data_IF_854972377134
#
_entry.id   IF_854972377134
#
_cell.length_a   1.000
_cell.length_b   1.000
_cell.length_c   1.000
_cell.angle_alpha   90.00
_cell.angle_beta   90.00
_cell.angle_gamma   90.00
#
_symmetry.space_group_name_H-M   'P 1'
#
loop_
_entity.id
_entity.type
_entity.pdbx_description
1 polymer ?
#
# COMPACT_ATOMS: atom_id res chain seq x y z
N UNK A 1 57.72 33.17 2.48
CA UNK A 1 57.09 32.21 2.85
C UNK A 1 55.95 32.31 3.51
N UNK A 2 54.76 32.39 3.35
CA UNK A 2 53.48 32.61 4.28
C UNK A 2 52.16 31.73 3.35
N UNK A 3 52.36 30.71 3.79
CA UNK A 3 51.04 29.70 3.71
C UNK A 3 50.01 29.81 4.76
N UNK A 4 48.96 30.33 4.74
CA UNK A 4 47.64 29.99 5.21
C UNK A 4 46.20 30.45 4.93
N UNK A 5 45.80 29.55 3.77
CA UNK A 5 44.43 28.70 4.22
C UNK A 5 43.12 29.66 3.84
N UNK A 6 42.79 29.09 2.71
CA UNK A 6 41.68 30.01 2.13
C UNK A 6 40.27 28.75 3.38
N UNK A 7 39.88 30.00 3.89
CA UNK A 7 38.81 29.46 4.57
C UNK A 7 37.27 29.41 3.96
N UNK A 8 36.88 28.09 2.47
CA UNK A 8 35.42 28.43 2.04
C UNK A 8 35.13 27.25 3.15
N UNK A 9 33.50 28.50 3.41
CA UNK A 9 32.70 27.74 4.48
C UNK A 9 31.75 27.43 3.08
N UNK A 10 32.23 25.94 2.93
CA UNK A 10 30.68 25.37 2.29
C UNK A 10 29.63 25.36 3.35
N UNK A 11 28.47 26.03 3.32
CA UNK A 11 27.14 25.98 3.87
C UNK A 11 26.53 24.69 2.30
N UNK A 12 26.88 23.48 2.83
CA UNK A 12 26.17 22.64 1.85
C UNK A 12 24.27 22.66 2.52
N UNK A 13 23.64 23.04 1.97
CA UNK A 13 22.13 23.38 2.67
C UNK A 13 21.24 21.70 2.19
N UNK A 14 21.16 21.17 3.77
CA UNK A 14 20.72 20.42 3.26
C UNK A 14 18.94 19.99 2.73
N UNK A 15 18.91 19.58 1.44
CA UNK A 15 17.66 19.63 1.15
C UNK A 15 17.28 18.39 2.01
N UNK A 16 16.03 18.48 3.00
CA UNK A 16 15.25 17.83 3.58
C UNK A 16 14.20 17.42 2.06
N UNK A 17 14.50 16.37 2.35
CA UNK A 17 13.42 16.07 1.20
C UNK A 17 12.28 14.71 1.97
N UNK A 18 11.24 15.71 2.65
CA UNK A 18 10.25 14.86 3.16
C UNK A 18 9.47 14.51 2.13
N UNK A 19 9.50 12.65 2.40
CA UNK A 19 8.87 11.92 1.76
C UNK A 19 8.11 11.41 2.68
N UNK A 20 7.08 12.34 2.40
CA UNK A 20 5.19 11.50 3.03
C UNK A 20 4.97 10.86 2.12
N UNK A 21 5.43 9.61 1.77
CA UNK A 21 4.75 8.44 1.19
C UNK A 21 3.60 7.73 1.69
N UNK A 22 2.40 8.82 1.05
CA UNK A 22 1.38 8.41 1.30
C UNK A 22 0.59 6.81 0.55
N UNK A 23 0.24 6.04 1.69
CA UNK A 23 -0.17 4.54 1.13
C UNK A 23 -0.81 4.24 -0.58
N UNK A 24 -0.37 3.97 -1.06
CA UNK A 24 -1.43 3.62 -2.06
C UNK A 24 -2.41 2.99 -2.20
N UNK A 25 -3.79 2.97 -2.92
CA UNK A 25 -5.13 2.05 -2.95
C UNK A 25 -4.33 0.50 -2.71
N UNK A 26 -3.51 0.09 -3.74
CA UNK A 26 -3.24 -1.13 -4.22
C UNK A 26 -1.94 -1.60 -2.78
N UNK A 27 -1.54 -0.72 -1.90
CA UNK A 27 -0.87 -0.76 -0.77
C UNK A 27 -1.87 -1.72 -0.06
N UNK A 28 -3.17 -1.30 0.12
CA UNK A 28 -4.39 -1.55 1.01
C UNK A 28 -5.00 -3.07 0.58
N UNK A 29 -4.91 -2.71 -1.25
CA UNK A 29 -5.52 -4.09 -1.44
C UNK A 29 -4.70 -5.18 -1.08
N UNK A 30 -3.87 -5.23 -1.40
CA UNK A 30 -2.43 -6.26 -0.94
C UNK A 30 -2.63 -6.79 0.65
N UNK A 31 -3.37 -5.98 1.96
CA UNK A 31 -3.10 -6.33 3.14
C UNK A 31 -4.42 -6.83 3.19
N UNK A 32 -5.54 -6.27 2.69
CA UNK A 32 -7.27 -6.90 2.80
C UNK A 32 -7.16 -8.02 1.96
N UNK A 33 -6.10 -8.54 0.77
CA UNK A 33 -6.08 -9.81 0.03
C UNK A 33 -5.24 -10.88 1.10
N UNK A 34 -4.04 -10.53 2.07
CA UNK A 34 -3.84 -11.65 3.13
C UNK A 34 -4.99 -11.97 4.09
N UNK A 35 -5.85 -11.11 4.03
CA UNK A 35 -6.84 -11.41 5.26
C UNK A 35 -8.19 -11.99 4.66
N UNK A 36 -8.32 -11.73 3.50
CA UNK A 36 -9.40 -12.97 3.15
C UNK A 36 -8.94 -13.79 2.09
N UNK A 37 -7.82 -13.60 1.64
CA UNK A 37 -7.33 -14.77 -0.11
C UNK A 37 -7.77 -13.94 -0.89
N UNK A 38 -7.83 -14.44 -2.08
CA UNK A 38 -8.34 -13.88 -3.67
C UNK A 38 -7.35 -13.85 -3.92
N UNK A 39 -7.45 -13.09 -5.50
CA UNK A 39 -7.04 -13.04 -7.06
C UNK A 39 -7.08 -11.52 -6.87
N UNK A 40 -5.69 -10.43 -7.66
CA UNK A 40 -5.54 -8.75 -7.24
C UNK A 40 -5.86 -8.70 -9.10
N UNK A 41 -6.36 -7.60 -8.85
CA UNK A 41 -6.00 -7.37 -10.21
C UNK A 41 -6.85 -7.82 -11.41
N UNK A 42 -8.07 -9.05 -11.49
CA UNK A 42 -8.74 -9.85 -12.06
C UNK A 42 -9.11 -9.34 -13.14
N UNK A 43 -8.50 -9.60 -14.67
CA UNK A 43 -8.82 -8.63 -15.85
C UNK A 43 -10.43 -9.00 -16.25
N UNK A 44 -11.40 -8.14 -16.63
CA UNK A 44 -12.71 -8.41 -17.07
C UNK A 44 -12.84 -7.48 -18.38
N UNK A 45 -14.23 -7.24 -18.67
CA UNK A 45 -14.14 -6.23 -19.45
C UNK A 45 -14.59 -5.42 -18.88
N UNK A 46 -13.79 -4.39 -19.95
CA UNK A 46 -13.53 -2.80 -19.01
C UNK A 46 -12.91 -2.44 -18.35
N UNK A 47 -12.22 -3.03 -17.40
CA UNK A 47 -11.28 -3.05 -16.16
C UNK A 47 -10.98 -3.94 -15.61
N UNK A 48 -10.46 -3.93 -14.63
CA UNK A 48 -9.96 -4.72 -13.28
C UNK A 48 -10.91 -5.37 -12.13
N UNK A 49 -10.71 -6.07 -11.44
CA UNK A 49 -11.37 -6.50 -9.94
C UNK A 49 -10.43 -6.50 -9.49
N UNK A 50 -10.59 -5.40 -8.15
CA UNK A 50 -9.73 -5.26 -7.13
C UNK A 50 -9.37 -6.66 -6.51
N UNK A 51 -9.96 -7.25 -6.12
CA UNK A 51 -10.49 -8.35 -5.11
C UNK A 51 -11.09 -9.23 -5.61
N UNK A 52 -10.88 -10.83 -6.21
CA UNK A 52 -11.81 -11.78 -6.62
C UNK A 52 -11.76 -12.74 -5.26
N UNK A 53 -12.62 -13.46 -5.36
CA UNK A 53 -12.38 -14.62 -3.76
C UNK A 53 -13.38 -15.55 -4.54
N UNK A 54 -13.41 -16.16 -3.95
CA UNK A 54 -14.36 -17.70 -4.67
C UNK A 54 -16.02 -17.15 -4.36
N UNK A 55 -16.38 -15.92 -3.50
CA UNK A 55 -17.42 -15.41 -3.40
C UNK A 55 -17.88 -14.49 -3.61
N UNK A 56 -17.15 -13.73 -4.12
CA UNK A 56 -17.10 -11.95 -3.82
C UNK A 56 -15.88 -11.62 -5.06
N UNK A 57 -16.82 -10.25 -5.82
CA UNK A 57 -15.84 -9.65 -6.72
C UNK A 57 -16.03 -8.29 -5.81
N UNK A 58 -15.06 -7.79 -5.22
CA UNK A 58 -14.48 -6.59 -4.03
C UNK A 58 -14.13 -5.49 -4.93
N UNK A 59 -14.82 -4.55 -5.04
CA UNK A 59 -14.09 -2.60 -5.32
C UNK A 59 -13.71 -2.57 -3.97
N UNK A 60 -11.94 -2.23 -4.15
CA UNK A 60 -11.71 -1.37 -2.89
C UNK A 60 -11.74 -0.36 -2.73
N UNK A 61 -11.92 0.44 -2.38
CA UNK A 61 -12.00 2.27 -2.96
C UNK A 61 -11.25 3.21 -1.23
N UNK A 62 -11.27 4.24 -1.42
CA UNK A 62 -10.67 5.52 -0.59
C UNK A 62 -12.11 6.03 0.05
N UNK A 63 -12.76 5.55 0.99
CA UNK A 63 -14.26 6.19 1.45
C UNK A 63 -14.77 7.43 0.95
N UNK A 64 -14.06 8.38 0.91
CA UNK A 64 -14.51 9.59 0.42
C UNK A 64 -15.07 9.37 -1.54
N UNK A 65 -14.52 8.60 -2.01
CA UNK A 65 -14.98 7.88 -3.34
C UNK A 65 -16.36 6.94 -3.25
N UNK A 66 -16.83 6.65 -2.47
CA UNK A 66 -17.91 5.75 -2.28
C UNK A 66 -19.09 5.58 -3.33
N UNK A 67 -19.01 6.69 -4.54
CA UNK A 67 -20.10 6.54 -4.99
C UNK A 67 -19.86 6.09 -6.18
N UNK A 68 -18.41 6.08 -6.94
CA UNK A 68 -17.72 5.57 -7.66
C UNK A 68 -18.22 3.40 -7.50
N UNK A 69 -17.51 3.49 -6.44
CA UNK A 69 -17.60 1.95 -6.22
C UNK A 69 -18.91 1.35 -5.78
N UNK A 70 -20.19 1.63 -5.99
CA UNK A 70 -21.54 1.51 -6.30
C UNK A 70 -21.68 0.63 -7.70
N UNK A 71 -20.61 1.34 -8.89
CA UNK A 71 -20.75 0.97 -10.29
C UNK A 71 -19.91 0.13 -10.45
N UNK A 72 -18.96 0.40 -9.88
CA UNK A 72 -17.64 -0.91 -10.33
C UNK A 72 -17.92 -2.37 -9.67
N UNK A 73 -18.47 -2.19 -8.21
CA UNK A 73 -18.89 -3.65 -7.40
C UNK A 73 -19.60 -4.16 -8.28
N UNK A 74 -20.99 -3.65 -8.74
CA UNK A 74 -22.18 -3.71 -9.45
C UNK A 74 -21.70 -4.70 -10.75
N UNK A 75 -21.13 -4.24 -11.82
CA UNK A 75 -20.29 -4.48 -12.77
C UNK A 75 -19.33 -5.64 -12.95
N UNK A 76 -18.61 -5.55 -11.47
CA UNK A 76 -17.84 -6.73 -11.30
C UNK A 76 -17.95 -8.04 -10.98
N UNK A 77 -19.07 -7.70 -10.27
CA UNK A 77 -19.96 -8.86 -9.66
C UNK A 77 -20.93 -9.60 -10.94
N UNK A 78 -21.04 -8.79 -11.89
CA UNK A 78 -22.02 -9.30 -13.10
C UNK A 78 -20.82 -9.49 -14.15
N UNK A 79 -19.63 -9.12 -14.52
CA UNK A 79 -18.46 -10.11 -15.32
C UNK A 79 -18.51 -11.34 -14.83
N UNK A 80 -17.74 -11.53 -13.28
CA UNK A 80 -17.30 -12.83 -12.65
C UNK A 80 -18.58 -13.40 -12.50
N UNK A 81 -19.80 -13.33 -12.25
CA UNK A 81 -21.09 -14.61 -11.50
C UNK A 81 -20.30 -14.25 -10.53
N UNK A 82 -19.87 -13.28 -9.56
CA UNK A 82 -19.59 -13.43 -8.43
C UNK A 82 -20.71 -12.19 -7.44
N UNK A 83 -21.40 -12.44 -6.35
CA UNK A 83 -21.48 -11.51 -5.54
C UNK A 83 -20.84 -10.33 -5.49
N UNK A 84 -21.32 -8.83 -5.65
CA UNK A 84 -20.93 -7.70 -5.49
C UNK A 84 -20.32 -6.94 -4.45
N UNK A 85 -19.04 -6.93 -4.04
CA UNK A 85 -18.40 -6.10 -2.89
C UNK A 85 -17.93 -5.05 -3.02
N UNK A 86 -18.15 -4.28 -1.95
CA UNK A 86 -16.97 -3.08 -1.71
C UNK A 86 -16.51 -2.94 -0.23
N UNK A 87 -15.56 -2.69 -0.25
CA UNK A 87 -14.08 -2.58 0.78
C UNK A 87 -14.24 -1.19 0.90
N UNK A 88 -14.40 -0.55 1.66
CA UNK A 88 -14.26 1.48 2.04
C UNK A 88 -12.78 1.08 2.72
N UNK A 89 -11.52 1.97 2.34
CA UNK A 89 -10.62 2.56 3.17
C UNK A 89 -10.31 3.76 3.65
N UNK A 90 -10.39 3.90 5.00
CA UNK A 90 -10.59 4.70 5.69
C UNK A 90 -9.17 5.14 6.25
N UNK A 91 -9.21 6.70 6.47
CA UNK A 91 -7.65 6.49 7.17
C UNK A 91 -8.21 7.43 8.48
N UNK A 92 -8.85 7.92 8.56
CA UNK A 92 -9.27 8.64 9.91
C UNK A 92 -10.48 8.37 10.57
N UNK A 93 -11.13 8.70 11.98
CA UNK A 93 -12.39 8.61 11.95
C UNK A 93 -13.50 9.11 11.89
N UNK A 94 -13.63 10.47 11.24
CA UNK A 94 -13.66 11.64 10.91
C UNK A 94 -14.61 10.99 9.17
N UNK A 95 -13.91 9.75 8.50
CA UNK A 95 -14.53 9.09 7.28
C UNK A 95 -15.25 8.22 7.26
N UNK A 96 -15.95 7.96 8.63
CA UNK A 96 -17.06 6.65 8.93
C UNK A 96 -18.02 7.20 8.38
N UNK A 97 -18.25 9.19 8.60
CA UNK A 97 -19.95 9.29 7.22
C UNK A 97 -19.91 8.83 6.39
N UNK A 98 -18.83 8.47 5.72
CA UNK A 98 -18.67 7.96 4.06
C UNK A 98 -19.33 6.64 4.13
N UNK A 99 -19.30 5.69 5.01
CA UNK A 99 -19.64 4.46 5.40
C UNK A 99 -20.77 4.10 5.07
N UNK A 100 -21.24 5.16 6.15
CA UNK A 100 -22.78 5.83 6.55
C UNK A 100 -23.91 5.82 5.62
N UNK A 101 -22.91 7.49 4.34
CA UNK A 101 -23.78 7.59 3.46
C UNK A 101 -24.08 6.47 2.27
N UNK A 102 -22.67 5.49 2.34
CA UNK A 102 -23.02 4.47 1.12
C UNK A 102 -24.42 3.49 1.44
N UNK A 103 -23.84 3.00 2.66
CA UNK A 103 -24.94 2.00 3.00
C UNK A 103 -26.56 2.75 3.40
N UNK A 104 -26.73 4.03 3.93
CA UNK A 104 -28.13 4.82 3.16
C UNK A 104 -28.46 4.78 2.09
N UNK A 105 -27.22 4.92 0.58
CA UNK A 105 -27.81 5.20 -0.37
C UNK A 105 -28.13 3.57 -0.99
N UNK A 106 -27.21 2.87 -0.45
CA UNK A 106 -27.76 1.30 -0.98
C UNK A 106 -29.18 0.67 -0.37
N UNK A 107 -29.40 1.20 0.72
CA UNK A 107 -30.95 0.99 1.54
C UNK A 107 -31.60 1.69 0.75
N UNK A 108 -31.78 3.07 0.63
CA UNK A 108 -32.78 3.71 -0.18
C UNK A 108 -32.89 2.97 -1.88
N UNK A 109 -31.84 2.40 -2.27
CA UNK A 109 -31.45 1.78 -3.97
C UNK A 109 -32.39 0.18 -3.70
N UNK A 110 -32.41 -0.31 -2.23
CA UNK A 110 -33.05 -1.74 -2.65
C UNK A 110 -31.47 -2.15 -2.78
N UNK A 111 -30.64 -2.30 -2.67
CA UNK A 111 -29.26 -2.72 -2.77
C UNK A 111 -28.57 -3.36 -1.64
N UNK A 112 -29.07 -2.89 -0.58
CA UNK A 112 -28.42 -3.13 0.84
C UNK A 112 -27.62 -4.45 1.05
N UNK A 113 -28.90 -5.97 0.74
CA UNK A 113 -28.77 -7.23 0.85
C UNK A 113 -28.29 -7.67 -0.03
N UNK A 114 -27.94 -6.61 -1.14
CA UNK A 114 -27.08 -7.20 -2.66
C UNK A 114 -25.81 -7.12 -2.91
N UNK A 115 -25.10 -6.38 -1.94
CA UNK A 115 -23.73 -6.00 -1.97
C UNK A 115 -23.43 -5.85 -0.86
N UNK A 116 -22.48 -6.18 -0.53
CA UNK A 116 -21.79 -6.89 0.72
C UNK A 116 -20.84 -5.43 0.83
N UNK A 117 -20.87 -4.94 1.86
CA UNK A 117 -19.82 -4.01 2.17
C UNK A 117 -19.23 -4.09 3.69
N UNK A 118 -17.78 -3.53 3.53
CA UNK A 118 -16.65 -3.96 4.99
C UNK A 118 -16.45 -2.65 4.68
N UNK A 119 -15.70 -2.14 5.61
CA UNK A 119 -14.38 -1.04 5.84
C UNK A 119 -13.35 -0.82 6.65
N UNK A 120 -12.51 -0.99 5.59
CA UNK A 120 -10.77 -1.34 6.26
C UNK A 120 -10.42 0.16 7.15
N UNK A 121 -9.72 -0.13 8.34
CA UNK A 121 -9.59 -1.40 9.22
C UNK A 121 -10.68 -2.23 10.61
N UNK A 122 -12.05 -1.30 10.68
CA UNK A 122 -12.65 -1.54 11.65
C UNK A 122 -13.36 -3.31 11.10
N UNK A 123 -13.77 -3.39 9.79
CA UNK A 123 -13.89 -5.23 9.70
C UNK A 123 -13.16 -6.04 9.67
N UNK A 124 -12.40 -6.06 9.54
CA UNK A 124 -10.80 -6.72 9.66
C UNK A 124 -10.27 -6.77 11.31
N UNK A 125 -9.85 -8.19 11.22
CA UNK A 125 -8.76 -8.69 12.39
C UNK A 125 -7.74 -7.49 11.70
N UNK A 126 -7.09 -6.71 12.57
CA UNK A 126 -5.88 -6.10 12.23
C UNK A 126 -4.74 -6.96 13.23
N UNK A 127 -4.16 -7.37 12.64
CA UNK A 127 -3.20 -8.08 13.26
C UNK A 127 -1.83 -6.88 12.93
N UNK A 128 -2.58 -6.45 14.11
CA UNK A 128 -1.49 -5.33 14.68
C UNK A 128 -0.39 -6.20 14.66
N UNK A 129 0.70 -6.02 13.77
CA UNK A 129 2.44 -5.88 14.49
C UNK A 129 2.49 -5.27 15.38
N UNK A 130 2.98 -5.87 16.68
CA UNK A 130 3.63 -5.56 17.84
C UNK A 130 4.15 -3.97 17.92
N UNK A 131 3.40 -3.09 17.94
CA UNK A 131 3.94 -1.18 17.42
C UNK A 131 5.09 -1.64 15.95
N UNK A 132 5.13 -0.53 15.19
CA UNK A 132 5.46 -0.08 13.85
C UNK A 132 7.26 -0.58 13.90
N UNK A 133 7.28 -1.81 13.15
CA UNK A 133 8.23 -2.27 12.39
C UNK A 133 8.37 -1.55 11.52
N UNK A 134 9.67 -1.05 11.00
CA UNK A 134 10.09 0.31 10.00
C UNK A 134 9.18 -0.51 9.01
N UNK A 135 8.62 0.02 7.63
CA UNK A 135 7.82 -0.63 6.59
C UNK A 135 8.57 -1.73 5.56
N UNK A 136 8.56 -2.88 6.14
CA UNK A 136 9.42 -3.36 4.78
C UNK A 136 8.78 -4.12 3.80
N UNK A 137 9.50 -3.12 2.91
CA UNK A 137 8.71 -3.40 1.23
C UNK A 137 8.66 -4.47 1.06
N UNK A 138 7.38 -4.77 0.64
CA UNK A 138 6.76 -6.24 -0.01
C UNK A 138 7.62 -6.66 -1.40
N UNK A 139 8.16 -7.48 -1.30
CA UNK A 139 9.53 -7.76 -2.76
C UNK A 139 10.51 -7.60 -2.11
N UNK A 140 11.18 -8.48 -1.39
CA UNK A 140 12.65 -8.61 -0.82
C UNK A 140 13.43 -8.37 -2.06
N UNK A 141 14.22 -7.33 -2.60
CA UNK A 141 15.09 -6.57 -3.73
C UNK A 141 16.04 -6.29 -3.19
N UNK A 142 16.14 -5.34 -1.94
CA UNK A 142 17.24 -4.79 -1.14
C UNK A 142 17.70 -5.42 -0.24
N UNK A 143 18.83 -5.23 0.40
CA UNK A 143 19.87 -5.45 1.63
C UNK A 143 20.60 -4.47 1.96
N UNK A 144 20.42 -4.71 3.11
CA UNK A 144 21.66 -3.18 3.75
C UNK A 144 22.18 -3.51 4.60
N UNK A 145 23.58 -3.57 4.41
CA UNK A 145 24.25 -4.21 5.44
C UNK A 145 24.71 -2.65 6.65
N UNK A 146 24.33 -3.03 7.99
CA UNK A 146 23.58 -2.46 9.11
C UNK A 146 25.51 -1.43 9.56
N UNK A 147 26.57 -2.10 9.42
CA UNK A 147 27.75 -1.95 9.85
C UNK A 147 28.14 -0.29 9.03
N UNK A 148 27.80 -0.41 7.95
CA UNK A 148 28.34 0.82 6.75
C UNK A 148 26.72 1.64 6.36
N UNK A 149 25.73 0.80 6.46
CA UNK A 149 24.41 1.32 5.93
C UNK A 149 24.40 1.67 4.54
N UNK A 150 24.86 0.73 3.72
CA UNK A 150 24.74 0.35 2.52
C UNK A 150 23.80 -0.66 1.83
N UNK A 151 23.30 -0.13 0.87
CA UNK A 151 21.79 -0.93 0.57
C UNK A 151 22.63 -1.88 -1.06
N UNK A 152 21.93 -3.15 -0.65
CA UNK A 152 22.78 -3.86 -2.07
C UNK A 152 21.26 -4.51 -2.59
N UNK A 153 21.22 -4.81 -4.23
CA UNK A 153 20.14 -5.37 -4.54
C UNK A 153 20.65 -6.55 -4.78
N UNK A 154 19.41 -7.90 -4.87
CA UNK A 154 19.79 -8.98 -4.79
C UNK A 154 20.95 -9.76 -6.08
N UNK A 155 21.25 -8.94 -7.08
CA UNK A 155 22.51 -9.19 -8.27
C UNK A 155 23.91 -9.41 -7.40
N UNK A 156 23.66 -8.39 -6.20
CA UNK A 156 24.90 -8.05 -5.69
C UNK A 156 25.64 -8.76 -4.62
N UNK A 157 27.01 -9.26 -4.76
CA UNK A 157 27.61 -10.11 -4.04
C UNK A 157 27.42 -9.98 -2.59
N UNK A 158 26.98 -8.85 -1.79
CA UNK A 158 26.91 -8.42 -0.20
C UNK A 158 25.08 -8.65 -0.30
N UNK A 159 24.42 -8.92 -0.94
CA UNK A 159 22.74 -9.00 -0.72
C UNK A 159 23.24 -10.17 0.36
N UNK A 160 22.35 -10.47 1.48
CA UNK A 160 22.47 -11.67 2.52
C UNK A 160 23.61 -12.28 3.08
N UNK A 161 24.77 -12.00 2.70
CA UNK A 161 26.28 -12.18 2.90
C UNK A 161 26.99 -11.14 3.85
N UNK A 162 26.26 -9.75 4.19
CA UNK A 162 26.76 -9.50 5.43
C UNK A 162 25.81 -8.82 6.20
N UNK A 163 26.63 -8.53 7.46
CA UNK A 163 25.62 -8.72 8.90
C UNK A 163 24.77 -7.51 8.44
N UNK A 164 23.47 -7.86 8.15
CA UNK A 164 22.11 -6.94 7.69
C UNK A 164 21.07 -7.53 7.83
N UNK A 165 20.20 -6.56 7.23
CA UNK A 165 18.90 -7.06 7.34
C UNK A 165 18.48 -6.41 5.78
N UNK A 166 17.18 -6.93 5.71
CA UNK A 166 16.41 -6.52 4.25
C UNK A 166 15.76 -4.75 4.51
N UNK A 167 15.44 -4.26 3.38
CA UNK A 167 15.40 -2.75 3.39
C UNK A 167 14.49 -2.83 2.41
N UNK A 168 14.22 -1.06 2.16
CA UNK A 168 13.49 -0.32 1.46
C UNK A 168 14.39 0.38 -0.07
N UNK A 169 13.94 0.52 -0.82
CA UNK A 169 14.84 0.90 -2.16
C UNK A 169 15.18 2.23 -1.93
N UNK A 170 14.79 3.30 -1.39
CA UNK A 170 15.33 4.19 -0.65
C UNK A 170 16.24 3.97 0.46
N UNK A 171 16.19 2.97 1.15
CA UNK A 171 17.20 3.04 2.69
C UNK A 171 18.39 2.85 2.33
N UNK A 172 19.04 3.79 3.12
CA UNK A 172 20.73 3.54 3.33
C UNK A 172 21.50 4.07 1.80
N UNK A 173 22.30 3.86 1.51
CA UNK A 173 23.54 4.41 0.52
C UNK A 173 23.55 3.73 -0.37
N UNK A 174 22.70 3.57 -1.85
CA UNK A 174 23.48 2.65 -2.83
C UNK A 174 24.49 2.16 -3.16
N UNK A 175 24.94 0.89 -3.07
CA UNK A 175 25.95 0.50 -3.26
C UNK A 175 26.55 0.92 -4.57
N UNK A 176 27.85 1.34 -4.95
CA UNK A 176 28.38 1.78 -6.26
C UNK A 176 28.80 0.76 -7.09
N UNK A 177 28.56 -0.46 -6.99
CA UNK A 177 28.75 -1.80 -7.47
C UNK A 177 27.81 -1.88 -8.14
N UNK A 178 26.50 -2.16 -7.51
CA UNK A 178 25.47 -2.86 -7.84
C UNK A 178 24.37 -2.03 -8.33
N UNK A 179 24.43 -0.81 -7.44
CA UNK A 179 23.19 0.41 -7.70
C UNK A 179 22.33 0.42 -6.57
N UNK A 180 22.80 -0.22 -5.80
CA UNK A 180 21.93 -0.43 -4.40
C UNK A 180 20.00 -0.83 -5.16
#
# INVERSE_FOLDING_TARGET
MQMSKILTLVICSLLVVNANAQSSEDDYVELIQRQLGGEMEVAVTSGFVDLLTDEYAYEVEFSNKWKQAIGQALWYGLQTNKKPGIILIKKTINENKYGIQLETALDYGGLRDKIKVLVWPDDFKVIVPPDPEPAVPLGKKYWLTISTQTRHNSGCRYFQDSQGQFCAKNEGTACKRCGG
#
